data_IF_216121319509
#
_entry.id   IF_216121319509
#
_cell.length_a   1.000
_cell.length_b   1.000
_cell.length_c   1.000
_cell.angle_alpha   90.00
_cell.angle_beta   90.00
_cell.angle_gamma   90.00
#
_symmetry.space_group_name_H-M   'P 1'
#
loop_
_entity.id
_entity.type
_entity.pdbx_description
1 polymer ?
#
# COMPACT_ATOMS: atom_id res chain seq x y z
N UNK A 1 -23.00 -0.85 39.87
CA UNK A 1 -21.82 -1.07 39.03
C UNK A 1 -20.19 -1.34 40.26
N UNK A 2 -20.01 -2.90 39.44
CA UNK A 2 -18.53 -3.46 40.05
C UNK A 2 -17.47 -2.65 39.76
N UNK A 3 -16.09 -2.20 40.34
CA UNK A 3 -15.32 -1.79 40.27
C UNK A 3 -14.26 -2.19 39.08
N UNK A 4 -14.76 -3.37 38.74
CA UNK A 4 -14.29 -4.28 37.41
C UNK A 4 -14.85 -3.49 36.45
N UNK A 5 -16.36 -3.37 36.26
CA UNK A 5 -16.60 -2.78 35.09
C UNK A 5 -16.27 -1.36 34.97
N UNK A 6 -16.07 -0.36 35.52
CA UNK A 6 -15.04 0.59 35.69
C UNK A 6 -14.02 0.19 35.13
N UNK A 7 -13.51 -0.67 35.38
CA UNK A 7 -11.74 -0.41 34.95
C UNK A 7 -11.33 -1.08 33.92
N UNK A 8 -12.75 -1.54 32.75
CA UNK A 8 -13.22 -2.17 31.60
C UNK A 8 -12.95 -1.13 30.70
N UNK A 9 -14.02 0.51 31.21
CA UNK A 9 -14.05 1.52 30.37
C UNK A 9 -13.00 2.38 30.95
N UNK A 10 -12.33 2.38 31.50
CA UNK A 10 -11.17 3.11 31.59
C UNK A 10 -9.75 2.68 30.50
N UNK A 11 -9.99 1.63 29.42
CA UNK A 11 -8.99 1.20 28.95
C UNK A 11 -9.39 0.76 27.75
N UNK A 12 -10.15 1.38 27.35
CA UNK A 12 -10.79 1.53 25.82
C UNK A 12 -10.22 2.49 25.12
N UNK A 13 -10.33 2.08 23.65
CA UNK A 13 -9.14 3.05 22.84
C UNK A 13 -10.00 4.27 22.48
N UNK A 14 -9.55 5.62 23.06
CA UNK A 14 -10.03 6.61 22.75
C UNK A 14 -10.31 7.22 21.27
N UNK A 15 -11.41 7.91 20.84
CA UNK A 15 -11.68 8.40 19.67
C UNK A 15 -10.63 9.13 19.23
N UNK A 16 -9.71 9.94 19.64
CA UNK A 16 -8.28 10.47 19.35
C UNK A 16 -7.63 9.88 18.98
N UNK A 17 -7.45 8.45 19.76
CA UNK A 17 -6.10 7.49 19.30
C UNK A 17 -6.77 7.00 17.99
N UNK A 18 -7.68 6.63 17.59
CA UNK A 18 -8.77 6.10 16.49
C UNK A 18 -8.41 7.26 15.23
N UNK A 19 -8.93 8.09 15.84
CA UNK A 19 -8.26 9.16 14.60
C UNK A 19 -6.97 9.37 14.00
N UNK A 20 -6.26 9.74 14.98
CA UNK A 20 -5.12 9.81 15.19
C UNK A 20 -4.59 8.59 13.98
N UNK A 21 -4.85 7.17 14.47
CA UNK A 21 -4.27 5.79 13.29
C UNK A 21 -4.99 6.34 12.04
N UNK A 22 -5.79 6.95 11.75
CA UNK A 22 -6.43 7.12 10.29
C UNK A 22 -5.29 8.24 9.73
N UNK A 23 -5.12 9.19 10.67
CA UNK A 23 -3.98 10.42 10.32
C UNK A 23 -3.12 9.84 9.91
N UNK A 24 -2.43 8.88 10.33
CA UNK A 24 -1.08 8.14 10.10
C UNK A 24 -1.38 7.95 9.01
N UNK A 25 -2.21 6.35 8.35
CA UNK A 25 -1.78 6.03 7.72
C UNK A 25 -2.99 7.16 6.43
N UNK A 26 -3.27 8.24 6.66
CA UNK A 26 -3.49 8.74 5.76
C UNK A 26 -2.06 9.62 4.70
N UNK A 27 -1.19 9.88 6.08
CA UNK A 27 -0.27 10.61 5.40
C UNK A 27 1.08 9.74 4.83
N UNK A 28 1.24 8.17 5.61
CA UNK A 28 1.99 7.37 4.73
C UNK A 28 1.06 6.98 3.31
N UNK A 29 0.21 7.48 3.33
CA UNK A 29 -0.27 7.14 1.70
C UNK A 29 0.29 8.27 1.06
N UNK A 30 0.33 9.61 1.15
CA UNK A 30 0.94 10.85 0.91
C UNK A 30 2.60 10.61 0.98
N UNK A 31 3.34 10.38 1.73
CA UNK A 31 4.38 9.48 1.74
C UNK A 31 4.98 8.51 0.31
N UNK A 32 3.53 7.25 0.16
CA UNK A 32 3.86 7.02 -1.27
C UNK A 32 3.53 7.51 -2.06
N UNK A 33 2.97 7.92 -2.51
CA UNK A 33 2.97 8.66 -3.96
C UNK A 33 3.65 9.63 -4.24
N UNK A 34 4.07 10.35 -3.22
CA UNK A 34 5.30 10.90 -3.32
C UNK A 34 6.69 10.29 -4.00
N UNK A 35 7.25 9.15 -2.94
CA UNK A 35 7.88 8.03 -3.55
C UNK A 35 7.55 7.69 -5.35
N UNK A 36 6.43 7.54 -5.39
CA UNK A 36 6.22 7.68 -6.90
C UNK A 36 6.36 8.21 -7.87
N UNK A 37 6.32 9.56 -7.39
CA UNK A 37 7.04 10.77 -7.83
C UNK A 37 8.39 10.62 -8.23
N UNK A 38 9.48 10.58 -6.89
CA UNK A 38 10.86 10.18 -6.75
C UNK A 38 10.94 9.46 -8.31
N UNK A 39 9.93 8.14 -8.56
CA UNK A 39 10.62 6.94 -9.54
C UNK A 39 9.93 7.83 -10.51
N UNK A 40 9.17 8.42 -10.95
CA UNK A 40 8.65 8.42 -11.95
C UNK A 40 9.22 9.86 -12.88
N UNK A 41 9.78 10.52 -11.96
CA UNK A 41 11.07 11.59 -12.02
C UNK A 41 12.02 11.58 -12.24
N UNK A 42 12.28 10.22 -12.46
CA UNK A 42 14.27 9.76 -12.15
C UNK A 42 14.53 10.27 -10.89
N UNK A 43 14.06 10.92 -10.10
CA UNK A 43 14.61 11.81 -9.11
C UNK A 43 15.49 10.57 -8.13
N UNK A 44 15.23 9.50 -7.84
CA UNK A 44 16.05 8.39 -7.13
C UNK A 44 17.51 8.39 -6.72
N UNK A 45 18.24 9.43 -7.91
CA UNK A 45 19.41 9.83 -7.70
C UNK A 45 19.97 11.17 -7.52
N UNK A 46 18.88 11.96 -6.73
CA UNK A 46 19.44 13.21 -6.58
C UNK A 46 20.07 13.53 -5.56
N UNK A 47 20.39 12.51 -4.23
CA UNK A 47 20.75 12.66 -3.35
C UNK A 47 22.09 11.44 -3.34
N UNK A 48 22.08 11.14 -4.56
CA UNK A 48 23.56 9.99 -4.72
C UNK A 48 23.80 8.75 -4.24
N UNK A 49 24.52 7.77 -3.73
CA UNK A 49 24.72 6.91 -3.25
C UNK A 49 24.83 7.00 -1.65
N UNK A 50 24.53 7.78 -1.08
CA UNK A 50 24.77 8.23 0.54
C UNK A 50 23.43 7.99 1.43
N UNK A 51 23.17 7.14 2.32
CA UNK A 51 21.87 6.55 2.65
C UNK A 51 22.12 6.53 4.19
N UNK A 52 21.74 6.97 5.17
CA UNK A 52 20.06 8.10 5.18
C UNK A 52 20.76 9.56 4.69
N UNK A 53 21.53 9.75 4.90
CA UNK A 53 22.45 11.18 4.59
C UNK A 53 21.66 11.37 2.91
N UNK A 54 21.50 12.78 2.30
CA UNK A 54 21.64 13.44 1.00
C UNK A 54 22.99 13.89 0.67
N UNK A 55 23.91 13.30 -0.22
CA UNK A 55 25.30 14.22 -0.77
C UNK A 55 26.21 14.09 0.73
N UNK A 56 25.84 13.19 1.53
CA UNK A 56 26.67 12.95 2.73
C UNK A 56 26.29 14.33 3.83
N UNK A 57 25.17 15.03 3.16
CA UNK A 57 24.69 16.01 4.54
C UNK A 57 23.16 15.98 5.00
N UNK A 58 23.15 17.00 5.91
CA UNK A 58 21.68 16.83 6.35
C UNK A 58 21.05 17.98 5.57
N UNK A 59 21.60 19.14 5.43
CA UNK A 59 21.57 20.12 4.74
C UNK A 59 22.26 20.33 3.18
N UNK A 60 21.08 20.60 2.37
CA UNK A 60 21.27 20.70 1.32
C UNK A 60 21.96 22.20 0.61
N UNK A 61 23.31 22.96 0.63
CA UNK A 61 23.29 24.16 0.21
C UNK A 61 22.60 25.08 -0.96
N UNK A 62 23.13 23.88 -1.86
CA UNK A 62 22.23 24.56 -3.33
C UNK A 62 21.73 23.40 -3.89
N UNK A 63 20.73 22.64 -3.76
CA UNK A 63 20.17 21.60 -4.46
C UNK A 63 19.16 21.23 -5.27
N UNK A 64 19.42 21.12 -6.12
CA UNK A 64 18.62 20.25 -7.67
C UNK A 64 17.23 19.77 -7.38
N UNK A 65 16.42 20.34 -8.83
CA UNK A 65 14.73 20.01 -8.33
C UNK A 65 15.27 18.56 -7.93
N UNK A 66 15.96 17.09 -8.68
CA UNK A 66 15.67 15.62 -8.67
C UNK A 66 16.21 15.70 -6.99
N UNK A 67 16.79 16.22 -6.38
CA UNK A 67 17.89 16.60 -4.84
C UNK A 67 16.46 16.90 -3.86
N UNK A 68 15.39 17.87 -3.82
CA UNK A 68 14.49 18.12 -3.39
C UNK A 68 14.10 17.52 -3.15
N UNK A 69 13.30 16.79 -4.76
CA UNK A 69 12.23 15.41 -4.86
C UNK A 69 12.61 14.61 -3.83
N UNK A 70 14.04 14.05 -3.72
CA UNK A 70 14.34 12.73 -3.36
C UNK A 70 14.45 13.04 -1.78
N UNK A 71 15.32 14.33 -1.29
CA UNK A 71 15.72 14.57 0.07
C UNK A 71 14.08 14.77 0.87
N UNK A 72 12.95 15.15 0.08
CA UNK A 72 11.68 15.73 0.95
C UNK A 72 11.06 14.17 0.92
N UNK A 73 11.01 13.61 0.15
CA UNK A 73 10.48 11.89 0.18
C UNK A 73 11.97 11.21 1.35
N UNK A 74 12.69 11.28 1.61
CA UNK A 74 13.52 10.43 2.66
C UNK A 74 13.57 11.16 4.03
N UNK A 75 13.13 12.34 3.72
CA UNK A 75 12.98 13.11 5.12
C UNK A 75 11.61 13.02 5.44
N UNK A 76 10.62 12.97 4.59
CA UNK A 76 9.03 12.14 5.36
C UNK A 76 9.04 10.81 5.46
N UNK A 77 9.93 9.41 4.50
CA UNK A 77 9.51 8.07 5.00
C UNK A 77 10.58 8.00 6.07
N UNK A 78 11.47 8.33 5.77
CA UNK A 78 12.96 8.06 7.00
C UNK A 78 12.65 9.02 8.85
N UNK A 79 12.31 10.13 8.48
CA UNK A 79 12.21 10.78 10.02
C UNK A 79 10.40 10.62 10.13
N UNK A 80 9.51 11.36 9.72
CA UNK A 80 8.26 11.87 9.96
C UNK A 80 7.76 10.11 10.12
N UNK A 81 7.53 9.59 9.51
CA UNK A 81 6.85 8.11 9.19
C UNK A 81 6.91 7.47 10.73
N UNK A 82 9.00 7.01 10.69
CA UNK A 82 9.57 6.99 12.06
C UNK A 82 8.67 7.51 13.63
N UNK A 83 8.61 8.68 13.68
CA UNK A 83 8.00 9.72 14.76
C UNK A 83 6.51 9.02 14.87
N UNK A 84 5.65 9.07 13.84
CA UNK A 84 4.21 9.12 13.72
C UNK A 84 4.04 7.44 13.96
N UNK A 85 4.79 6.30 13.63
CA UNK A 85 4.75 5.14 14.46
C UNK A 85 5.14 4.80 15.55
N UNK A 86 6.11 5.45 15.86
CA UNK A 86 6.67 5.31 17.68
C UNK A 86 5.45 5.64 17.90
N UNK A 87 5.08 7.15 18.24
CA UNK A 87 3.67 7.58 18.73
C UNK A 87 2.62 6.64 18.57
N UNK A 88 2.15 6.56 17.57
CA UNK A 88 0.75 5.46 17.17
C UNK A 88 1.24 4.00 18.03
N UNK A 89 2.41 3.40 18.58
CA UNK A 89 2.72 2.01 19.27
C UNK A 89 2.39 2.31 20.25
N UNK A 90 3.28 4.00 21.25
CA UNK A 90 3.44 3.93 22.07
C UNK A 90 1.89 4.13 22.81
N UNK A 91 1.07 5.07 22.47
CA UNK A 91 -0.37 5.39 21.93
C UNK A 91 -1.09 4.25 22.20
N UNK A 92 -1.11 3.41 21.32
CA UNK A 92 -1.56 2.09 21.25
C UNK A 92 -1.68 1.36 22.70
N UNK A 93 -0.20 0.82 22.84
CA UNK A 93 -0.12 0.08 23.82
C UNK A 93 -0.29 0.82 25.37
N UNK A 94 -0.46 2.08 25.71
CA UNK A 94 -0.66 2.62 27.02
C UNK A 94 -2.51 2.53 27.02
N UNK A 95 -3.51 2.34 25.87
CA UNK A 95 -4.63 2.75 25.84
C UNK A 95 -5.34 1.69 25.80
N UNK A 96 -4.80 -0.06 25.02
CA UNK A 96 -5.46 -0.80 25.16
C UNK A 96 -4.72 -1.80 26.20
N UNK A 97 -5.51 -3.19 26.17
CA UNK A 97 -5.29 -4.12 26.93
C UNK A 97 -4.29 -4.95 26.78
N UNK A 98 -3.88 -5.68 27.41
CA UNK A 98 -3.18 -7.14 26.86
C UNK A 98 -3.93 -8.27 26.14
N UNK A 99 -3.36 -8.64 24.55
CA UNK A 99 -3.92 -9.03 23.95
C UNK A 99 -4.73 -8.21 22.95
N UNK A 100 -5.21 -7.31 22.92
CA UNK A 100 -5.84 -6.12 22.24
C UNK A 100 -5.23 -6.59 20.35
N UNK A 101 -5.56 -6.62 19.64
CA UNK A 101 -4.87 -6.90 17.86
C UNK A 101 -4.04 -5.91 17.79
N UNK A 102 -5.05 -4.35 17.81
CA UNK A 102 -4.58 -3.47 17.60
C UNK A 102 -2.79 -3.40 17.88
N UNK A 103 -2.27 -4.10 19.21
CA UNK A 103 -1.10 -3.73 19.44
C UNK A 103 -0.62 -4.85 18.92
N UNK A 104 -0.93 -5.72 18.14
CA UNK A 104 -0.06 -6.67 16.95
C UNK A 104 0.12 -6.40 15.72
N UNK A 105 -1.30 -5.60 14.91
CA UNK A 105 -1.07 -4.71 14.01
C UNK A 105 -0.28 -3.71 13.93
N UNK A 106 -0.28 -2.48 14.67
CA UNK A 106 0.88 -1.71 15.37
C UNK A 106 2.73 -1.99 15.48
N UNK A 107 2.67 -3.19 15.94
CA UNK A 107 4.03 -3.85 16.10
C UNK A 107 4.44 -4.42 14.84
N UNK A 108 3.28 -5.11 13.84
CA UNK A 108 3.87 -5.07 12.78
C UNK A 108 3.75 -3.69 11.29
N UNK A 109 2.99 -2.75 11.97
CA UNK A 109 3.82 -1.75 11.54
C UNK A 109 5.12 -1.32 11.34
N UNK A 110 5.53 -1.02 12.95
CA UNK A 110 6.99 -1.16 12.93
C UNK A 110 7.83 -1.46 12.31
N UNK A 111 7.98 -3.09 12.43
CA UNK A 111 8.87 -3.77 11.37
C UNK A 111 8.50 -3.41 9.84
N UNK A 112 7.71 -3.30 9.43
CA UNK A 112 7.48 -2.95 8.05
C UNK A 112 7.92 -1.75 7.67
N UNK A 113 8.31 -1.01 8.39
CA UNK A 113 8.35 0.75 8.36
C UNK A 113 10.09 0.54 8.40
N UNK A 114 10.49 -0.48 9.40
CA UNK A 114 11.79 -0.43 9.21
C UNK A 114 12.40 -1.39 8.07
N UNK A 115 11.76 -2.30 7.78
CA UNK A 115 11.99 -3.07 6.57
C UNK A 115 11.71 -2.01 4.98
N UNK A 116 10.31 -1.19 5.52
CA UNK A 116 10.48 -0.09 3.75
C UNK A 116 11.63 0.52 3.89
N UNK A 117 12.14 1.07 4.72
CA UNK A 117 13.33 1.91 4.82
C UNK A 117 14.91 1.26 4.67
N UNK A 118 14.63 -0.25 4.92
CA UNK A 118 15.85 -0.92 4.63
C UNK A 118 15.86 -1.25 2.91
N UNK A 119 14.74 -1.77 2.41
CA UNK A 119 14.69 -1.74 1.23
C UNK A 119 14.87 -0.10 -0.12
N UNK A 120 14.68 0.53 0.08
CA UNK A 120 14.84 1.70 -0.04
C UNK A 120 16.41 2.41 0.02
N UNK A 121 16.96 1.63 1.13
CA UNK A 121 18.38 1.76 1.21
C UNK A 121 18.88 1.40 0.22
N UNK A 122 18.85 -0.26 -0.54
CA UNK A 122 18.86 -1.07 -1.12
C UNK A 122 19.12 -0.53 -2.39
N UNK A 123 17.42 0.18 -3.07
CA UNK A 123 17.70 0.25 -4.46
C UNK A 123 18.86 1.89 -3.95
N UNK A 124 18.97 2.95 -3.43
CA UNK A 124 19.59 3.74 -3.39
C UNK A 124 21.51 3.16 -3.29
N UNK A 125 21.64 2.38 -2.26
CA UNK A 125 23.03 1.80 -2.24
C UNK A 125 23.44 0.95 -3.32
N UNK A 126 22.62 -0.02 -4.35
CA UNK A 126 22.98 -0.98 -5.51
C UNK A 126 22.94 0.21 -6.48
N UNK A 127 22.53 1.29 -6.72
CA UNK A 127 22.68 1.72 -7.81
C UNK A 127 21.11 1.86 -8.29
N UNK A 128 20.36 1.27 -7.99
CA UNK A 128 18.86 0.73 -8.52
C UNK A 128 17.85 1.74 -8.75
N UNK A 129 18.02 3.21 -9.12
CA UNK A 129 17.11 3.80 -8.93
C UNK A 129 17.33 4.75 -10.29
N UNK A 130 16.78 6.14 -10.80
CA UNK A 130 16.63 6.93 -11.50
C UNK A 130 16.38 5.65 -13.21
N UNK A 131 17.83 6.19 -13.61
CA UNK A 131 17.82 5.68 -15.43
C UNK A 131 18.35 3.88 -15.05
N UNK A 132 18.39 3.38 -13.79
CA UNK A 132 19.16 2.27 -13.91
C UNK A 132 18.32 0.97 -15.02
N UNK A 133 18.97 0.29 -15.67
CA UNK A 133 18.67 -1.11 -16.13
C UNK A 133 19.21 -2.15 -15.64
N UNK A 134 19.22 -2.04 -14.46
CA UNK A 134 19.55 -3.61 -13.63
C UNK A 134 18.87 -4.53 -13.76
N UNK A 135 19.17 -5.96 -14.16
CA UNK A 135 17.84 -6.76 -13.86
C UNK A 135 17.32 -6.90 -12.32
N UNK A 136 18.17 -6.39 -11.27
CA UNK A 136 17.87 -6.23 -10.00
C UNK A 136 17.29 -5.56 -9.60
N UNK A 137 17.11 -4.40 -10.07
CA UNK A 137 16.39 -3.06 -9.54
C UNK A 137 14.32 -3.48 -9.66
N UNK A 138 14.35 -4.40 -10.72
CA UNK A 138 12.34 -4.93 -11.12
C UNK A 138 11.96 -5.55 -9.70
N UNK A 139 12.76 -7.10 -9.37
CA UNK A 139 12.71 -7.29 -7.96
C UNK A 139 12.89 -7.02 -6.99
N UNK A 140 13.51 -5.73 -6.62
CA UNK A 140 13.79 -5.17 -5.33
C UNK A 140 12.81 -4.03 -5.21
N UNK A 141 12.28 -3.55 -6.35
CA UNK A 141 10.90 -2.52 -6.40
C UNK A 141 9.74 -3.61 -6.46
N UNK A 142 9.44 -4.81 -6.87
CA UNK A 142 8.39 -5.24 -6.63
C UNK A 142 8.49 -5.64 -5.27
N UNK A 143 9.62 -6.11 -4.30
CA UNK A 143 9.65 -6.44 -2.70
C UNK A 143 9.20 -5.40 -2.23
N UNK A 144 9.72 -3.90 -2.33
CA UNK A 144 9.71 -2.55 -1.70
C UNK A 144 7.79 -2.06 -1.87
N UNK A 145 7.51 -2.31 -2.88
CA UNK A 145 6.45 -2.10 -2.94
C UNK A 145 4.81 -3.47 -2.83
N UNK A 146 5.71 -4.61 -1.96
CA UNK A 146 4.83 -5.87 -1.27
C UNK A 146 5.01 -5.22 -0.01
N UNK A 147 6.47 -4.56 0.60
CA UNK A 147 6.12 -4.29 1.87
C UNK A 147 5.74 -2.73 1.79
N UNK A 148 5.55 -2.28 1.20
CA UNK A 148 4.80 -1.03 0.98
C UNK A 148 2.95 -1.63 1.39
N UNK A 149 2.80 -2.64 0.19
CA UNK A 149 1.18 -2.74 0.81
C UNK A 149 1.02 -3.62 1.84
N UNK A 150 1.55 -4.35 2.52
CA UNK A 150 1.46 -5.07 3.60
C UNK A 150 2.38 -3.42 5.06
N UNK A 151 2.04 -2.71 4.56
CA UNK A 151 2.70 -1.83 5.76
C UNK A 151 1.23 -0.98 5.64
N UNK A 152 0.49 -0.55 4.64
CA UNK A 152 -0.68 0.01 4.50
C UNK A 152 -1.46 -1.34 5.07
N UNK A 153 -1.95 -2.24 4.66
CA UNK A 153 -2.26 -3.46 5.65
C UNK A 153 -2.59 -3.04 6.73
N UNK A 154 -1.39 -3.03 8.08
CA UNK A 154 -1.30 -3.14 9.01
C UNK A 154 -1.48 -2.01 9.61
N UNK A 155 -1.35 -0.71 8.94
CA UNK A 155 -1.76 0.69 9.14
C UNK A 155 -3.56 0.09 9.41
N UNK A 156 -4.40 0.25 8.57
CA UNK A 156 -5.56 -0.18 8.11
C UNK A 156 -6.12 -0.55 9.27
N UNK A 157 -5.31 -2.16 9.27
CA UNK A 157 -5.98 -3.15 10.72
C UNK A 157 -5.52 -2.29 11.79
N UNK A 158 -4.61 -1.54 12.14
CA UNK A 158 -4.42 -1.23 13.62
C UNK A 158 -6.08 -0.16 13.91
N UNK A 159 -5.68 1.17 12.55
CA UNK A 159 -7.21 1.95 12.59
C UNK A 159 -8.26 1.13 12.74
N UNK A 160 -8.81 0.11 12.39
CA UNK A 160 -9.78 -1.00 12.26
C UNK A 160 -10.08 -1.37 13.74
N UNK A 161 -8.64 -2.42 14.28
CA UNK A 161 -8.92 -2.93 16.10
C UNK A 161 -9.70 -1.56 16.71
N UNK A 162 -8.92 -0.10 16.47
CA UNK A 162 -8.78 0.98 17.33
C UNK A 162 -10.25 1.42 17.62
N UNK A 163 -11.80 0.53 16.61
CA UNK A 163 -12.89 0.71 16.78
C UNK A 163 -13.48 0.20 18.20
N UNK A 164 -14.42 1.49 18.64
CA UNK A 164 -14.30 1.25 20.82
C UNK A 164 -16.14 0.06 20.43
N UNK A 165 -16.07 -0.02 19.39
CA UNK A 165 -17.75 -0.65 19.44
C UNK A 165 -17.37 -1.87 19.51
N UNK A 166 -16.39 -2.90 19.04
CA UNK A 166 -15.65 -4.45 18.98
C UNK A 166 -14.05 -4.26 19.55
N UNK A 167 -14.48 -5.06 21.00
CA UNK A 167 -13.76 -5.49 21.66
C UNK A 167 -12.45 -6.41 20.72
N UNK A 168 -11.95 -6.10 19.82
CA UNK A 168 -10.70 -7.07 18.90
C UNK A 168 -9.59 -7.62 20.15
N UNK A 169 -9.99 -8.45 20.99
CA UNK A 169 -9.02 -9.15 21.92
C UNK A 169 -8.58 -10.59 20.96
N UNK A 170 -8.01 -11.04 20.66
CA UNK A 170 -7.39 -12.67 20.25
C UNK A 170 -8.33 -13.75 20.99
N UNK A 171 -8.33 -13.42 21.86
CA UNK A 171 -9.55 -14.69 22.59
C UNK A 171 -11.08 -14.41 22.52
N UNK A 172 -11.46 -13.62 22.10
CA UNK A 172 -12.96 -12.68 22.23
C UNK A 172 -12.77 -12.80 20.75
N UNK A 173 -12.19 -13.27 19.45
CA UNK A 173 -12.14 -12.96 17.81
C UNK A 173 -12.43 -14.70 17.43
N UNK A 174 -13.29 -15.19 16.82
CA UNK A 174 -12.87 -16.35 15.92
C UNK A 174 -12.82 -15.80 14.49
N UNK A 175 -11.56 -16.64 14.09
CA UNK A 175 -10.88 -16.01 12.81
C UNK A 175 -11.82 -17.92 11.63
N UNK A 176 -12.80 -17.04 10.80
CA UNK A 176 -13.58 -17.90 10.05
C UNK A 176 -13.12 -17.35 8.99
N UNK A 177 -11.76 -17.78 8.02
CA UNK A 177 -10.71 -17.32 7.08
C UNK A 177 -11.32 -18.62 5.89
N UNK A 178 -12.50 -17.60 5.23
CA UNK A 178 -12.63 -18.60 4.05
C UNK A 178 -11.51 -18.16 3.29
N UNK A 179 -10.85 -19.52 2.45
CA UNK A 179 -9.29 -19.67 1.98
C UNK A 179 -9.37 -18.45 0.67
N UNK A 180 -10.63 -18.23 0.45
CA UNK A 180 -11.25 -17.41 -0.95
C UNK A 180 -10.56 -15.77 -0.51
N UNK A 181 -11.04 -14.91 0.74
CA UNK A 181 -10.59 -14.07 1.15
C UNK A 181 -8.95 -13.91 1.13
N UNK A 182 -8.10 -15.03 1.49
CA UNK A 182 -6.89 -14.86 1.72
C UNK A 182 -6.55 -14.81 0.08
N UNK A 183 -6.96 -15.74 -0.46
CA UNK A 183 -6.30 -15.77 -2.37
C UNK A 183 -6.81 -14.14 -2.75
N UNK A 184 -8.23 -13.29 -2.29
CA UNK A 184 -8.47 -12.70 -3.13
C UNK A 184 -7.12 -11.10 -2.83
N UNK A 185 -7.01 -11.17 -1.36
CA UNK A 185 -5.96 -10.46 -1.07
C UNK A 185 -4.59 -10.65 -1.63
N UNK A 186 -3.61 -11.97 -1.93
CA UNK A 186 -2.87 -12.20 -2.67
C UNK A 186 -3.07 -11.80 -4.27
N UNK A 187 -4.36 -12.12 -4.63
CA UNK A 187 -4.05 -11.62 -6.33
C UNK A 187 -4.46 -10.05 -6.49
N UNK A 188 -4.90 -9.45 -5.73
CA UNK A 188 -4.65 -8.03 -5.50
C UNK A 188 -3.65 -7.26 -5.24
N UNK A 189 -2.95 -8.13 -4.20
CA UNK A 189 -1.27 -7.71 -4.06
C UNK A 189 -0.04 -8.15 -5.54
N UNK A 190 -0.26 -9.41 -6.34
CA UNK A 190 0.05 -9.40 -7.25
C UNK A 190 -0.29 -8.60 -8.76
N UNK A 191 -1.59 -7.94 -8.51
CA UNK A 191 -1.77 -6.67 -9.44
C UNK A 191 -1.55 -5.31 -9.01
N UNK A 192 -0.62 -4.96 -7.86
CA UNK A 192 0.04 -3.97 -7.22
C UNK A 192 1.60 -4.26 -7.68
N UNK A 193 1.88 -5.06 -7.56
CA UNK A 193 3.21 -5.57 -7.80
C UNK A 193 3.08 -5.48 -9.56
N UNK A 194 2.56 -6.11 -10.52
CA UNK A 194 2.74 -5.92 -11.93
C UNK A 194 2.42 -4.78 -12.27
N UNK A 195 1.59 -4.05 -11.50
CA UNK A 195 1.37 -2.83 -11.78
C UNK A 195 2.45 -1.36 -11.58
N UNK A 196 3.36 -1.74 -10.50
CA UNK A 196 3.98 -1.26 -10.77
C UNK A 196 5.68 -1.47 -11.27
N UNK A 197 6.15 -2.63 -12.14
CA UNK A 197 6.41 -3.65 -12.71
C UNK A 197 6.14 -2.59 -14.13
N UNK A 198 5.02 -2.51 -14.66
CA UNK A 198 4.73 -1.51 -15.83
C UNK A 198 4.99 -0.44 -15.85
N UNK A 199 4.46 0.30 -14.52
CA UNK A 199 5.33 1.62 -14.56
C UNK A 199 6.42 1.95 -14.58
N UNK A 200 7.31 0.43 -13.71
CA UNK A 200 8.77 1.09 -14.09
C UNK A 200 9.17 0.98 -15.40
N UNK A 201 8.20 0.09 -16.30
CA UNK A 201 8.83 0.04 -17.81
C UNK A 201 8.20 1.46 -18.90
N UNK A 202 7.08 1.87 -18.19
CA UNK A 202 6.89 3.25 -18.89
C UNK A 202 8.06 4.41 -18.34
N UNK A 203 8.52 4.39 -17.27
CA UNK A 203 9.44 5.46 -16.95
C UNK A 203 11.14 4.98 -17.63
N UNK A 204 11.07 3.67 -18.05
CA UNK A 204 12.31 3.54 -18.29
C UNK A 204 12.75 3.61 -20.23
N UNK A 205 10.94 3.27 -20.72
CA UNK A 205 10.82 3.12 -22.17
C UNK A 205 9.93 4.01 -22.64
N UNK A 206 9.91 5.34 -22.35
CA UNK A 206 8.91 6.33 -22.52
C UNK A 206 8.25 5.72 -24.20
N UNK A 207 6.86 5.68 -24.39
CA UNK A 207 6.33 6.16 -25.86
C UNK A 207 6.04 7.14 -26.38
N UNK A 208 6.11 7.59 -27.46
CA UNK A 208 6.01 8.80 -28.07
C UNK A 208 4.64 8.80 -28.53
N UNK A 209 3.60 8.02 -28.86
CA UNK A 209 2.55 7.94 -29.38
C UNK A 209 2.23 6.13 -28.76
N UNK A 210 0.85 5.98 -29.06
CA UNK A 210 0.18 4.57 -28.87
C UNK A 210 0.42 3.90 -29.60
N UNK A 211 0.30 4.04 -30.61
CA UNK A 211 1.21 3.38 -31.96
C UNK A 211 2.00 2.77 -31.51
N UNK A 212 3.64 3.79 -31.10
CA UNK A 212 4.76 3.67 -30.84
C UNK A 212 4.84 2.58 -29.66
N UNK A 213 4.12 2.74 -28.56
CA UNK A 213 3.69 1.82 -27.14
C UNK A 213 3.23 0.42 -27.60
N UNK A 214 2.59 0.38 -28.48
CA UNK A 214 2.34 -1.39 -29.39
C UNK A 214 3.49 -1.47 -30.17
N UNK A 215 3.98 -1.04 -30.96
CA UNK A 215 5.38 -1.34 -31.63
C UNK A 215 6.38 -1.91 -30.54
N UNK A 216 6.36 -1.11 -29.72
CA UNK A 216 7.94 -1.21 -28.50
C UNK A 216 7.06 -2.78 -28.12
N UNK A 217 5.87 -3.08 -27.64
CA UNK A 217 5.59 -4.30 -27.31
C UNK A 217 5.68 -5.57 -27.92
N UNK A 218 4.87 -5.27 -28.77
CA UNK A 218 4.64 -6.59 -30.16
C UNK A 218 5.22 -6.74 -30.87
N UNK A 219 6.33 -5.66 -31.65
CA UNK A 219 7.52 -5.75 -32.66
C UNK A 219 8.46 -5.83 -31.65
N UNK A 220 9.19 -5.39 -31.01
CA UNK A 220 10.02 -5.80 -30.25
C UNK A 220 10.33 -7.54 -29.53
N UNK A 221 9.24 -7.98 -29.56
CA UNK A 221 8.70 -9.46 -29.42
C UNK A 221 9.61 -10.15 -30.12
N UNK A 222 8.61 -9.53 -31.45
CA UNK A 222 9.47 -10.90 -32.88
C UNK A 222 10.55 -10.41 -32.99
N UNK A 223 11.12 -9.55 -32.84
CA UNK A 223 12.71 -9.66 -32.82
C UNK A 223 13.35 -9.38 -31.74
N UNK A 224 13.42 -10.08 -30.66
CA UNK A 224 13.84 -10.06 -29.46
C UNK A 224 14.85 -8.89 -29.23
N UNK A 225 14.22 -7.82 -29.12
CA UNK A 225 14.63 -6.59 -28.63
C UNK A 225 13.80 -6.25 -28.18
N UNK A 226 12.59 -6.83 -27.25
CA UNK A 226 12.22 -5.95 -26.09
C UNK A 226 12.63 -6.77 -24.78
N UNK A 227 12.66 -6.08 -23.95
CA UNK A 227 12.62 -6.15 -22.88
C UNK A 227 11.90 -6.52 -22.19
N UNK A 228 12.16 -7.47 -21.42
CA UNK A 228 10.97 -8.19 -20.51
C UNK A 228 10.05 -7.50 -19.84
N UNK A 229 10.49 -6.30 -18.99
CA UNK A 229 10.23 -5.20 -18.71
C UNK A 229 8.74 -4.92 -19.23
N UNK A 230 8.64 -4.28 -20.68
CA UNK A 230 7.64 -3.93 -21.42
C UNK A 230 6.23 -5.43 -21.81
N UNK A 231 6.77 -6.20 -21.23
CA UNK A 231 5.78 -7.30 -20.90
C UNK A 231 4.61 -7.26 -20.27
N UNK A 232 5.29 -6.40 -18.84
CA UNK A 232 4.16 -6.11 -17.70
C UNK A 232 3.21 -5.06 -18.21
N UNK A 233 3.20 -4.29 -19.33
CA UNK A 233 2.20 -3.47 -19.73
C UNK A 233 0.99 -4.28 -19.84
N UNK A 234 0.99 -4.86 -20.68
CA UNK A 234 -0.04 -5.92 -20.83
C UNK A 234 -0.48 -6.76 -20.36
N UNK A 235 0.15 -7.82 -19.18
CA UNK A 235 0.40 -8.51 -18.44
C UNK A 235 -0.24 -8.06 -16.96
N UNK A 236 -0.19 -6.75 -16.65
CA UNK A 236 -0.73 -5.89 -15.54
C UNK A 236 -2.12 -5.93 -15.79
N UNK A 237 -2.87 -5.17 -16.69
CA UNK A 237 -4.24 -5.04 -17.15
C UNK A 237 -4.79 -6.25 -17.03
N UNK A 238 -4.62 -7.44 -17.67
CA UNK A 238 -4.60 -9.01 -18.21
C UNK A 238 -5.38 -9.34 -16.22
N UNK A 239 -3.92 -9.92 -15.39
CA UNK A 239 -4.09 -10.05 -14.08
C UNK A 239 -4.94 -8.99 -13.60
N UNK A 240 -5.28 -7.79 -13.51
CA UNK A 240 -6.53 -6.92 -12.63
C UNK A 240 -7.82 -7.56 -13.05
N UNK A 241 -8.06 -7.75 -14.54
CA UNK A 241 -9.25 -8.25 -14.89
C UNK A 241 -9.40 -9.45 -14.03
N UNK A 242 -8.93 -10.13 -14.19
CA UNK A 242 -8.62 -12.11 -13.78
C UNK A 242 -9.16 -11.93 -12.24
N UNK A 243 -8.12 -10.86 -11.51
CA UNK A 243 -8.17 -10.63 -10.30
C UNK A 243 -9.56 -9.76 -10.06
N UNK A 244 -9.99 -9.29 -10.76
CA UNK A 244 -11.73 -8.67 -9.97
C UNK A 244 -12.46 -9.02 -10.62
N UNK A 245 -12.63 -10.18 -11.40
CA UNK A 245 -13.74 -10.71 -11.47
C UNK A 245 -13.93 -11.69 -10.05
N UNK A 246 -12.58 -12.41 -9.87
CA UNK A 246 -12.60 -13.43 -8.61
C UNK A 246 -12.98 -12.38 -7.90
N UNK A 247 -12.51 -11.13 -7.39
CA UNK A 247 -12.73 -10.51 -6.17
C UNK A 247 -14.38 -10.31 -6.39
N UNK A 248 -15.28 -9.75 -7.20
CA UNK A 248 -16.56 -9.53 -7.27
C UNK A 248 -17.36 -10.71 -7.00
N UNK A 249 -16.63 -11.83 -7.69
CA UNK A 249 -17.55 -13.00 -7.35
C UNK A 249 -17.40 -13.72 -5.69
N UNK A 250 -16.66 -13.14 -5.19
CA UNK A 250 -15.99 -13.39 -3.88
C UNK A 250 -17.18 -12.48 -2.59
N UNK A 251 -17.77 -11.73 -3.21
CA UNK A 251 -18.01 -10.25 -3.05
C UNK A 251 -19.17 -10.72 -2.87
N UNK A 252 -19.53 -11.18 -4.09
CA UNK A 252 -21.37 -11.43 -4.01
C UNK A 252 -21.42 -12.86 -3.17
N UNK A 253 -20.50 -13.66 -3.23
CA UNK A 253 -20.51 -15.10 -2.45
C UNK A 253 -20.99 -14.53 -1.01
N UNK A 254 -20.17 -13.74 -0.50
CA UNK A 254 -20.02 -13.22 0.90
C UNK A 254 -21.25 -12.40 1.37
N UNK A 255 -21.67 -11.48 0.30
CA UNK A 255 -23.31 -11.03 0.36
C UNK A 255 -24.18 -11.96 0.56
N UNK A 256 -24.36 -13.33 -0.61
CA UNK A 256 -25.55 -14.25 -0.07
C UNK A 256 -25.41 -14.56 1.09
N UNK A 257 -23.86 -15.08 1.54
CA UNK A 257 -24.49 -16.02 3.04
C UNK A 257 -24.64 -15.02 4.57
N UNK A 258 -24.37 -14.05 4.22
CA UNK A 258 -25.19 -13.19 5.53
C UNK A 258 -23.77 -12.79 6.72
N UNK A 259 -24.10 -12.08 7.46
CA UNK A 259 -22.60 -12.09 8.46
C UNK A 259 -23.38 -10.78 9.50
N UNK A 260 -22.37 -10.79 10.66
CA UNK A 260 -22.84 -9.80 11.91
C UNK A 260 -22.22 -8.70 11.49
N UNK A 261 -22.08 -8.27 10.34
CA UNK A 261 -21.66 -6.41 10.30
C UNK A 261 -22.42 -6.75 8.88
N UNK A 262 -23.21 -5.12 8.64
CA UNK A 262 -23.60 -4.70 7.67
C UNK A 262 -22.14 -4.66 6.85
N UNK A 263 -21.89 -5.24 5.71
CA UNK A 263 -20.64 -5.19 4.87
C UNK A 263 -20.90 -4.38 3.49
N UNK A 264 -22.35 -4.30 3.39
CA UNK A 264 -23.09 -3.43 1.62
C UNK A 264 -22.27 -2.44 1.37
N UNK A 265 -22.47 -1.68 2.24
CA UNK A 265 -21.88 0.09 1.85
C UNK A 265 -20.31 -0.13 1.72
N UNK A 266 -19.08 -1.08 2.42
CA UNK A 266 -17.69 -1.32 2.49
C UNK A 266 -17.48 -1.93 0.72
N UNK A 267 -18.37 -3.13 0.81
CA UNK A 267 -18.51 -4.11 -0.44
C UNK A 267 -18.92 -3.30 -1.61
N UNK A 268 -19.55 -2.05 -1.29
CA UNK A 268 -20.01 -1.25 -2.67
C UNK A 268 -18.81 -0.23 -3.15
N UNK A 269 -18.25 0.32 -1.82
CA UNK A 269 -16.90 1.20 -1.76
C UNK A 269 -15.97 0.50 -2.92
N UNK A 270 -15.39 -1.12 -2.17
CA UNK A 270 -14.70 -1.89 -3.31
C UNK A 270 -14.95 -1.78 -4.33
N UNK A 271 -16.11 -2.51 -5.19
CA UNK A 271 -16.61 -2.45 -6.34
C UNK A 271 -16.72 -1.01 -7.15
N UNK A 272 -16.85 -0.26 -6.22
CA UNK A 272 -16.77 1.42 -6.92
C UNK A 272 -15.29 1.66 -7.41
N UNK A 273 -14.52 1.56 -6.39
CA UNK A 273 -12.91 1.76 -6.49
C UNK A 273 -12.27 0.81 -8.12
N UNK A 274 -12.57 -0.58 -7.54
CA UNK A 274 -12.01 -1.31 -8.79
C UNK A 274 -12.77 -0.42 -9.66
N UNK A 275 -14.03 -0.59 -10.07
CA UNK A 275 -14.63 0.51 -11.73
C UNK A 275 -13.63 2.26 -11.71
N UNK A 276 -13.12 2.55 -10.74
CA UNK A 276 -12.58 3.92 -10.65
C UNK A 276 -10.95 3.65 -11.46
N UNK A 277 -10.29 2.19 -10.79
CA UNK A 277 -9.24 1.99 -10.98
C UNK A 277 -9.37 1.66 -12.77
N UNK A 278 -9.98 0.82 -13.13
CA UNK A 278 -9.93 0.57 -14.71
C UNK A 278 -10.29 2.20 -15.33
N UNK A 279 -11.16 3.13 -14.94
CA UNK A 279 -11.04 4.11 -15.70
C UNK A 279 -9.63 4.45 -15.71
N UNK A 280 -9.42 4.93 -14.40
CA UNK A 280 -7.90 5.40 -14.29
C UNK A 280 -7.10 4.83 -15.16
N UNK A 281 -6.47 3.60 -15.24
CA UNK A 281 -5.72 2.79 -15.88
C UNK A 281 -5.94 2.95 -17.05
N UNK A 282 -6.91 3.07 -18.30
CA UNK A 282 -7.00 3.25 -19.29
C UNK A 282 -6.65 4.35 -19.76
N UNK A 283 -6.73 5.68 -18.63
CA UNK A 283 -6.69 6.75 -18.92
C UNK A 283 -5.21 6.89 -18.85
N UNK A 284 -4.58 6.35 -18.12
CA UNK A 284 -3.25 6.39 -17.59
C UNK A 284 -2.16 5.62 -19.19
N UNK A 285 -3.42 4.53 -19.61
CA UNK A 285 -2.30 4.27 -21.03
C UNK A 285 -2.60 5.33 -22.05
N UNK A 286 -3.87 5.79 -22.30
CA UNK A 286 -4.30 6.28 -23.29
C UNK A 286 -3.52 8.20 -23.35
N UNK A 287 -3.09 8.54 -22.21
CA UNK A 287 -2.23 9.98 -21.92
C UNK A 287 -0.29 9.78 -21.88
N UNK A 288 -0.29 7.77 -22.26
CA UNK A 288 0.93 7.46 -21.78
C UNK A 288 1.78 7.18 -20.64
N UNK A 289 0.97 7.21 -19.93
CA UNK A 289 1.40 7.33 -18.91
C UNK A 289 2.39 8.67 -17.98
N UNK A 290 1.30 10.03 -18.02
CA UNK A 290 2.15 11.07 -17.54
C UNK A 290 2.59 10.77 -16.07
N UNK A 291 3.21 11.76 -15.17
CA UNK A 291 3.52 11.29 -13.85
C UNK A 291 2.35 11.56 -12.90
N UNK A 292 1.49 12.76 -12.80
CA UNK A 292 0.37 12.91 -12.61
C UNK A 292 -0.52 12.00 -12.57
N UNK A 293 -0.84 11.31 -13.48
CA UNK A 293 -1.70 10.34 -13.99
C UNK A 293 -1.42 8.80 -13.17
N UNK A 294 -0.05 8.53 -12.99
CA UNK A 294 0.51 7.86 -12.44
C UNK A 294 0.36 7.62 -10.91
N UNK A 295 0.75 8.90 -10.33
CA UNK A 295 0.53 9.15 -9.11
C UNK A 295 -1.44 9.04 -8.90
N UNK A 296 -2.22 9.62 -9.39
CA UNK A 296 -3.78 9.75 -9.48
C UNK A 296 -3.88 7.96 -9.29
N UNK A 297 -3.59 7.07 -10.61
CA UNK A 297 -3.69 5.84 -10.42
C UNK A 297 -3.52 4.79 -9.16
N UNK A 298 -2.29 5.33 -8.84
CA UNK A 298 -1.90 5.00 -7.36
C UNK A 298 -2.51 5.08 -6.18
N UNK A 299 -3.30 6.37 -5.89
CA UNK A 299 -4.04 6.71 -4.95
C UNK A 299 -5.31 5.95 -4.97
N UNK A 300 -5.56 5.72 -6.04
CA UNK A 300 -6.69 4.82 -6.20
C UNK A 300 -6.43 3.03 -5.73
N UNK A 301 -5.04 2.93 -6.58
CA UNK A 301 -4.74 1.58 -5.74
C UNK A 301 -4.73 1.20 -3.95
N UNK A 302 -4.42 2.23 -3.40
CA UNK A 302 -3.92 2.43 -2.13
C UNK A 302 -5.61 2.74 -1.21
N UNK A 303 -6.21 3.23 -1.95
CA UNK A 303 -7.69 3.20 -1.30
C UNK A 303 -8.51 1.88 -1.36
N UNK A 304 -8.30 1.73 -2.80
CA UNK A 304 -9.00 -0.02 -2.76
C UNK A 304 -8.09 -0.97 -2.19
N UNK A 305 -6.96 -0.92 -1.60
CA UNK A 305 -6.48 -2.18 -0.99
C UNK A 305 -7.03 -1.55 0.36
N UNK A 306 -6.61 -0.46 0.87
CA UNK A 306 -7.04 0.05 2.27
C UNK A 306 -8.97 -0.43 2.35
N UNK A 307 -9.79 0.01 1.59
CA UNK A 307 -10.72 -0.73 1.53
C UNK A 307 -11.05 -2.21 2.13
N UNK A 308 -10.24 -2.71 1.02
CA UNK A 308 -10.33 -4.27 0.68
C UNK A 308 -9.56 -4.64 2.38
N UNK A 309 -8.83 -5.05 2.57
CA UNK A 309 -8.18 -4.91 3.57
C UNK A 309 -8.92 -4.67 5.02
N UNK A 310 -10.13 -3.54 5.21
CA UNK A 310 -10.66 -3.46 6.11
C UNK A 310 -12.17 -4.75 5.92
N UNK A 311 -12.16 -4.69 4.85
CA UNK A 311 -13.71 -5.44 4.23
C UNK A 311 -13.22 -6.88 4.92
N UNK A 312 -12.00 -7.70 4.48
CA UNK A 312 -11.63 -8.70 4.48
C UNK A 312 -11.42 -8.74 6.28
N UNK A 313 -11.21 -8.06 6.92
CA UNK A 313 -10.77 -8.00 8.62
C UNK A 313 -12.34 -8.46 8.76
N UNK A 314 -13.20 -7.55 8.33
CA UNK A 314 -14.84 -7.39 8.91
C UNK A 314 -14.83 -8.94 8.31
N UNK A 315 -14.71 -9.72 7.69
CA UNK A 315 -15.60 -10.98 7.24
C UNK A 315 -14.71 -12.58 7.41
N UNK A 316 -13.54 -11.70 8.22
CA UNK A 316 -12.90 -12.97 8.90
C UNK A 316 -12.83 -12.84 10.11
N UNK A 317 -12.77 -11.91 10.78
CA UNK A 317 -12.84 -12.03 12.17
C UNK A 317 -14.00 -11.89 13.00
N UNK A 318 -14.68 -12.90 13.39
CA UNK A 318 -16.03 -12.73 13.68
C UNK A 318 -15.91 -12.66 15.67
N UNK A 319 -16.62 -11.91 16.27
CA UNK A 319 -16.22 -11.70 17.24
C UNK A 319 -17.31 -12.84 17.62
N UNK A 320 -16.78 -13.74 19.08
CA UNK A 320 -17.31 -14.95 19.97
C UNK A 320 -18.23 -14.41 21.26
N UNK A 321 -18.11 -13.61 20.94
CA UNK A 321 -19.52 -12.96 22.58
C UNK A 321 -20.26 -12.21 21.33
N UNK A 322 -21.89 -12.67 22.29
CA UNK A 322 -22.78 -11.82 22.21
C UNK A 322 -22.60 -10.03 21.96
N UNK A 323 -23.24 -9.33 21.61
CA UNK A 323 -23.24 -7.89 22.11
C UNK A 323 -24.17 -7.57 22.85
N UNK A 324 -23.32 -7.02 23.95
CA UNK A 324 -24.28 -6.21 25.18
C UNK A 324 -24.68 -5.20 24.52
#
# INVERSE_FOLDING_TARGET
>A
MTTATIRIFDRMPSQALRRFAWCVLAFFIVTILWGAVVRATGSGNGCGDHWPLCNGTVWQQSPTLHTMIEFTHRISAGAIDSVLVLTLIVWTWRRTMKGHLARWAAGATLFLTVTEGALGAVLVKFGLTAGSRSPMRAPVEALHLSNTLLLLAALAMTAHFLDRRIGYRWRDVRITAPVGTTIGMIAIMIVGVTGSLAALGDTLFPASSLGNAMQQDFAGHLTGESTWLLRWRWTHPTIAILASIFLIWLLIRAARRGGPWDNRRLSALVVGLLVVQYVLGALDVWLLAPVWMQVVHLLGADALWTALVVLTARLTLVPTLPRA
#
